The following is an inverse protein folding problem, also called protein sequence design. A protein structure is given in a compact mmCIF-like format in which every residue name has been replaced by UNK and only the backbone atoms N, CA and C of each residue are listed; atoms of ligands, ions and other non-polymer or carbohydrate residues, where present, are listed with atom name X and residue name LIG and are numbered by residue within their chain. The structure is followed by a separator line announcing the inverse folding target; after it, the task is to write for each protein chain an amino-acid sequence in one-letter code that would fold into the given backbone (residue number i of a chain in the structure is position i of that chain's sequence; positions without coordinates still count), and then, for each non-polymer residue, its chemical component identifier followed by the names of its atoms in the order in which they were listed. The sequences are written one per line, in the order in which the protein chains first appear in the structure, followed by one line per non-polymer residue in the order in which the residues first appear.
data_IF_774474680235
#
_entry.id   IF_774474680235
#
_cell.length_a   1.000
_cell.length_b   1.000
_cell.length_c   1.000
_cell.angle_alpha   90.00
_cell.angle_beta   90.00
_cell.angle_gamma   90.00
#
_symmetry.space_group_name_H-M   'P 1'
#
loop_
_entity.id
_entity.type
_entity.pdbx_description
1 polymer ?
#
# COMPACT_ATOMS: atom_id res chain seq x y z
N UNK A 1 -43.16 89.18 63.00
CA UNK A 1 -42.45 88.37 63.36
C UNK A 1 -42.76 87.54 61.72
N UNK A 2 -41.47 87.46 60.78
CA UNK A 2 -42.90 86.64 59.18
C UNK A 2 -41.27 85.19 59.06
N UNK A 3 -42.05 84.46 58.93
CA UNK A 3 -41.68 83.08 59.08
C UNK A 3 -41.08 82.90 56.99
N UNK A 4 -39.87 82.98 56.76
CA UNK A 4 -39.79 82.50 55.70
C UNK A 4 -39.33 80.94 55.35
N UNK A 5 -40.50 80.77 54.61
CA UNK A 5 -40.71 78.92 53.96
C UNK A 5 -39.72 78.60 53.52
N UNK A 6 -38.74 77.68 53.93
CA UNK A 6 -37.99 77.35 53.12
C UNK A 6 -38.05 76.36 51.99
N UNK A 7 -38.39 76.64 50.59
CA UNK A 7 -38.39 75.78 49.77
C UNK A 7 -37.47 75.13 48.98
N UNK A 8 -38.11 74.08 49.94
CA UNK A 8 -37.20 72.79 49.74
C UNK A 8 -37.43 71.87 48.17
N UNK A 9 -38.12 72.27 47.49
CA UNK A 9 -38.28 71.85 45.89
C UNK A 9 -37.33 72.11 44.93
N UNK A 10 -36.63 73.18 45.10
CA UNK A 10 -35.54 73.74 43.70
C UNK A 10 -34.50 72.39 43.69
N UNK A 11 -33.72 72.36 44.56
CA UNK A 11 -32.64 71.50 44.45
C UNK A 11 -32.79 69.97 43.75
N UNK A 12 -33.94 69.62 43.84
CA UNK A 12 -34.50 68.00 43.16
C UNK A 12 -34.83 67.90 41.83
N UNK A 13 -35.80 69.45 41.37
CA UNK A 13 -35.69 69.53 40.14
C UNK A 13 -34.02 69.86 39.47
N UNK A 14 -33.28 70.58 39.92
CA UNK A 14 -31.69 70.70 39.11
C UNK A 14 -31.05 69.42 39.23
N UNK A 15 -31.35 68.59 40.09
CA UNK A 15 -30.57 67.32 40.36
C UNK A 15 -30.98 66.41 39.01
N UNK A 16 -32.13 66.44 39.00
CA UNK A 16 -32.77 65.73 37.66
C UNK A 16 -32.34 66.44 36.59
N UNK A 17 -32.49 67.17 36.56
CA UNK A 17 -31.92 68.48 35.27
C UNK A 17 -30.61 67.74 34.42
N UNK A 18 -29.67 67.98 35.51
CA UNK A 18 -27.86 67.53 36.05
C UNK A 18 -27.76 66.21 35.53
N UNK A 19 -28.88 64.88 35.69
CA UNK A 19 -28.60 63.50 35.78
C UNK A 19 -28.97 63.58 34.29
N UNK A 20 -30.02 64.51 33.89
CA UNK A 20 -30.61 64.01 32.60
C UNK A 20 -29.71 64.66 31.40
N UNK A 21 -28.51 65.77 31.71
CA UNK A 21 -28.21 66.27 30.73
C UNK A 21 -26.52 65.22 31.10
N UNK A 22 -26.15 64.66 31.73
CA UNK A 22 -24.82 63.77 31.93
C UNK A 22 -25.43 62.60 31.09
N UNK A 23 -26.24 61.70 31.39
CA UNK A 23 -26.91 60.66 30.76
C UNK A 23 -27.13 60.63 29.18
N UNK A 24 -27.07 61.81 28.68
CA UNK A 24 -27.59 62.28 27.28
C UNK A 24 -25.68 62.79 26.56
N UNK A 25 -24.96 63.41 27.76
CA UNK A 25 -23.57 63.30 27.42
C UNK A 25 -23.00 61.83 27.14
N UNK A 26 -23.29 60.94 28.19
CA UNK A 26 -23.09 59.68 27.90
C UNK A 26 -22.73 58.37 27.03
N UNK A 27 -24.58 58.83 26.56
CA UNK A 27 -24.96 58.29 25.42
C UNK A 27 -24.06 59.20 24.25
N UNK A 28 -23.87 60.20 24.05
CA UNK A 28 -22.77 60.90 23.16
C UNK A 28 -21.63 60.55 23.27
N UNK A 29 -21.12 60.31 24.30
CA UNK A 29 -20.01 59.59 24.37
C UNK A 29 -19.83 58.19 23.28
N UNK A 30 -21.09 57.45 23.82
CA UNK A 30 -20.84 56.04 23.25
C UNK A 30 -21.34 56.36 21.43
N UNK A 31 -21.71 57.28 20.78
CA UNK A 31 -21.71 57.08 19.50
C UNK A 31 -20.74 58.21 18.76
N UNK A 32 -19.98 58.73 19.90
CA UNK A 32 -18.78 59.39 18.87
C UNK A 32 -17.29 58.51 20.02
N UNK A 33 -17.09 57.92 20.80
CA UNK A 33 -16.26 56.87 21.20
C UNK A 33 -16.60 55.60 20.08
N UNK A 34 -17.35 55.33 19.73
CA UNK A 34 -17.51 54.16 18.68
C UNK A 34 -16.24 53.69 18.08
N UNK A 35 -15.44 53.14 18.39
CA UNK A 35 -14.25 52.94 18.08
C UNK A 35 -14.11 53.14 16.15
N UNK A 36 -13.45 53.91 15.95
CA UNK A 36 -12.80 53.92 14.26
C UNK A 36 -12.09 52.43 14.28
N UNK A 37 -12.62 51.16 13.98
CA UNK A 37 -12.71 50.54 13.92
C UNK A 37 -11.96 50.59 12.44
N UNK A 38 -10.49 50.47 12.97
CA UNK A 38 -9.72 50.72 11.18
C UNK A 38 -9.97 49.11 10.50
N UNK A 39 -10.62 49.28 9.55
CA UNK A 39 -11.26 48.31 8.80
C UNK A 39 -10.29 47.76 7.80
N UNK A 40 -8.68 48.30 8.14
CA UNK A 40 -8.26 47.48 7.75
C UNK A 40 -7.28 45.87 8.21
N UNK A 41 -7.92 46.64 9.80
CA UNK A 41 -7.61 45.27 10.49
C UNK A 41 -8.24 44.23 10.69
N UNK A 42 -9.58 44.50 10.41
CA UNK A 42 -10.59 43.61 9.59
C UNK A 42 -10.05 42.53 8.48
N UNK A 43 -9.75 43.31 7.26
CA UNK A 43 -9.39 42.56 5.83
C UNK A 43 -8.08 41.26 6.47
N UNK A 44 -7.39 41.62 7.21
CA UNK A 44 -5.74 40.46 7.15
C UNK A 44 -6.56 39.58 8.07
N UNK A 45 -7.43 39.60 8.90
CA UNK A 45 -8.36 38.39 9.66
C UNK A 45 -9.13 37.62 8.60
N UNK A 46 -9.93 38.16 7.39
CA UNK A 46 -10.75 37.45 6.48
C UNK A 46 -9.66 37.02 5.47
N UNK A 47 -8.50 37.39 5.52
CA UNK A 47 -7.48 36.57 4.08
C UNK A 47 -6.87 35.25 5.34
N UNK A 48 -7.28 35.15 6.66
CA UNK A 48 -6.75 34.46 7.34
C UNK A 48 -7.57 33.12 7.55
N UNK A 49 -8.89 33.72 7.01
CA UNK A 49 -10.57 32.50 7.39
C UNK A 49 -10.06 32.24 5.45
N UNK A 50 -9.92 32.88 4.57
CA UNK A 50 -9.79 32.17 3.69
C UNK A 50 -8.92 31.13 3.22
N UNK A 51 -7.55 31.48 3.87
CA UNK A 51 -6.60 30.79 3.67
C UNK A 51 -6.53 29.24 4.44
N UNK A 52 -7.18 29.59 5.59
CA UNK A 52 -7.37 28.04 6.62
C UNK A 52 -7.91 26.74 5.64
N UNK A 53 -9.59 28.01 5.16
CA UNK A 53 -10.52 27.33 4.61
C UNK A 53 -10.30 26.58 3.24
N UNK A 54 -9.63 27.43 2.59
CA UNK A 54 -9.00 27.16 1.36
C UNK A 54 -7.68 26.10 1.74
N UNK A 55 -6.75 26.15 2.63
CA UNK A 55 -5.81 24.88 2.72
C UNK A 55 -6.51 23.45 3.48
N UNK A 56 -8.06 23.56 4.12
CA UNK A 56 -8.35 22.76 4.54
C UNK A 56 -9.28 21.85 3.87
N UNK A 57 -9.73 22.37 2.15
CA UNK A 57 -10.43 22.14 1.28
C UNK A 57 -9.59 21.26 0.49
N UNK A 58 -8.57 21.88 -0.09
CA UNK A 58 -7.53 21.54 -1.13
C UNK A 58 -6.24 20.76 -0.94
N UNK A 59 -6.26 20.92 0.51
CA UNK A 59 -4.75 19.91 1.07
C UNK A 59 -5.49 18.61 0.93
N UNK A 60 -4.11 17.74 0.50
CA UNK A 60 -4.09 16.02 0.93
C UNK A 60 -3.28 16.00 2.08
N UNK A 61 -3.39 15.04 2.71
CA UNK A 61 -2.14 13.95 3.20
C UNK A 61 -2.20 12.94 2.61
N UNK A 62 -0.81 12.24 2.27
CA UNK A 62 -0.37 10.82 1.90
C UNK A 62 1.14 10.30 2.43
N UNK A 63 0.71 9.18 2.86
CA UNK A 63 1.87 8.44 3.69
C UNK A 63 2.71 7.53 2.06
N UNK A 64 3.84 7.74 2.38
CA UNK A 64 4.75 7.04 1.48
C UNK A 64 5.43 5.94 2.28
N UNK A 65 5.57 4.66 1.40
CA UNK A 65 6.06 3.59 2.98
C UNK A 65 7.02 3.04 1.57
N UNK A 66 8.14 3.63 1.45
CA UNK A 66 9.34 3.04 0.75
C UNK A 66 9.58 1.36 0.85
N UNK A 67 9.23 0.16 -0.02
CA UNK A 67 9.75 -1.17 0.54
C UNK A 67 10.79 -1.57 -0.75
N UNK A 68 12.08 -1.61 -0.10
CA UNK A 68 13.05 -2.00 -0.51
C UNK A 68 13.57 -3.33 -0.59
N UNK A 69 13.99 -3.63 -2.19
CA UNK A 69 14.38 -4.85 -2.42
C UNK A 69 15.57 -4.71 -3.36
N UNK A 70 16.78 -6.32 -2.52
CA UNK A 70 17.65 -6.32 -2.82
C UNK A 70 17.92 -8.01 -3.92
N UNK A 71 18.35 -7.56 -4.91
CA UNK A 71 18.53 -8.42 -5.57
C UNK A 71 20.02 -8.56 -6.49
N UNK A 72 20.94 -9.93 -6.62
CA UNK A 72 21.62 -10.51 -7.29
C UNK A 72 21.30 -10.49 -9.08
N UNK A 73 19.91 -10.32 -9.57
CA UNK A 73 19.14 -10.70 -10.28
C UNK A 73 18.39 -9.74 -10.51
N UNK A 74 18.08 -9.89 -12.40
CA UNK A 74 16.62 -9.30 -12.74
C UNK A 74 15.56 -10.02 -12.93
N UNK A 75 14.37 -9.20 -12.65
CA UNK A 75 12.98 -9.75 -12.48
C UNK A 75 12.35 -9.16 -13.54
N UNK A 76 11.16 -9.80 -14.07
CA UNK A 76 9.91 -9.37 -14.67
C UNK A 76 8.96 -9.78 -13.84
N UNK A 77 8.08 -8.87 -13.68
CA UNK A 77 6.76 -9.32 -12.92
C UNK A 77 7.10 -10.26 -11.41
N UNK A 78 8.24 -10.09 -10.80
CA UNK A 78 8.73 -10.96 -9.69
C UNK A 78 7.10 -11.06 -8.57
N UNK A 79 6.68 -11.97 -8.04
CA UNK A 79 5.70 -11.52 -7.24
C UNK A 79 6.22 -11.26 -5.97
N UNK A 80 5.59 -10.66 -4.99
CA UNK A 80 5.89 -10.20 -3.68
C UNK A 80 4.60 -11.02 -3.21
N UNK A 81 4.91 -11.61 -1.58
CA UNK A 81 4.13 -11.66 -0.61
C UNK A 81 4.55 -11.35 0.93
N UNK A 82 4.06 -10.31 1.00
CA UNK A 82 4.69 -9.98 2.03
C UNK A 82 3.46 -9.65 3.67
N UNK A 83 3.93 -10.46 5.12
CA UNK A 83 3.17 -10.12 6.01
C UNK A 83 2.72 -8.26 6.08
N UNK A 84 1.41 -7.87 6.17
CA UNK A 84 0.56 -7.12 5.74
C UNK A 84 0.31 -6.51 7.51
N UNK A 85 1.11 -5.84 8.45
CA UNK A 85 0.61 -5.74 9.54
C UNK A 85 -0.22 -3.60 9.70
N UNK A 86 -0.08 -3.23 8.91
CA UNK A 86 -0.64 -2.10 8.94
C UNK A 86 -2.35 -1.91 8.73
N UNK A 87 -2.58 -0.73 8.75
CA UNK A 87 -4.13 -0.57 8.64
C UNK A 87 -5.13 -1.24 7.34
N UNK A 88 -6.13 -2.31 8.17
CA UNK A 88 -6.70 -3.22 7.33
C UNK A 88 -7.51 -2.49 5.87
N UNK A 89 -7.90 -1.53 6.03
CA UNK A 89 -8.37 -0.45 4.90
C UNK A 89 -7.60 -0.20 3.80
N UNK A 90 -7.97 -1.44 2.76
CA UNK A 90 -6.92 -1.80 1.76
C UNK A 90 -7.16 -0.59 0.34
N UNK A 91 -8.59 0.06 0.64
CA UNK A 91 -8.68 1.01 -0.45
C UNK A 91 -8.00 1.77 -0.65
N UNK A 92 -7.29 2.48 0.36
CA UNK A 92 -6.20 3.40 0.87
C UNK A 92 -4.87 3.32 0.15
N UNK A 93 -4.61 1.92 -0.31
CA UNK A 93 -3.21 1.52 -0.44
C UNK A 93 -3.34 1.30 -2.04
N UNK A 94 -2.17 1.88 -3.02
CA UNK A 94 -1.64 1.49 -4.32
C UNK A 94 -0.59 1.65 -4.43
N UNK A 95 -0.08 1.28 -5.30
CA UNK A 95 1.32 1.08 -5.96
C UNK A 95 1.65 2.36 -6.94
N UNK A 96 2.64 3.44 -6.53
CA UNK A 96 3.15 4.24 -7.50
C UNK A 96 3.26 4.19 -8.80
N UNK A 97 3.55 2.89 -9.28
CA UNK A 97 3.77 2.43 -10.31
C UNK A 97 2.59 1.38 -10.86
N UNK A 98 2.09 1.51 -12.21
CA UNK A 98 0.73 1.22 -12.97
C UNK A 98 0.59 -0.36 -13.05
N UNK A 99 0.84 -0.78 -11.65
CA UNK A 99 1.00 -2.37 -11.17
C UNK A 99 -0.36 -2.42 -9.86
N UNK A 100 -1.43 -3.20 -9.97
CA UNK A 100 -2.32 -3.40 -9.07
C UNK A 100 -1.66 -4.13 -7.88
N UNK A 101 -2.77 -3.77 -6.24
CA UNK A 101 -1.90 -4.65 -5.02
C UNK A 101 -3.17 -5.12 -4.70
N UNK A 102 -2.99 -6.29 -4.19
CA UNK A 102 -4.40 -7.06 -3.61
C UNK A 102 -3.79 -7.28 -2.20
N UNK A 103 -4.47 -6.94 -1.00
CA UNK A 103 -4.17 -7.28 0.90
C UNK A 103 -5.44 -7.62 1.01
N UNK A 104 -5.07 -8.95 1.29
CA UNK A 104 -6.15 -10.04 1.82
C UNK A 104 -5.86 -10.69 2.87
N UNK A 105 -5.88 -11.37 4.20
CA UNK A 105 -5.86 -11.89 5.41
C UNK A 105 -4.70 -11.60 5.68
N UNK A 106 -4.31 -10.18 6.22
CA UNK A 106 -2.96 -9.36 6.69
C UNK A 106 -1.75 -9.64 5.62
N UNK A 107 -1.82 -10.40 4.24
CA UNK A 107 -1.27 -10.27 3.48
C UNK A 107 -1.04 -8.98 1.92
N UNK A 108 0.12 -8.44 1.80
CA UNK A 108 0.01 -7.72 0.54
C UNK A 108 0.49 -8.54 0.00
N UNK A 109 0.14 -8.74 -1.90
CA UNK A 109 0.27 -9.66 -2.99
C UNK A 109 0.38 -8.26 -3.96
N UNK A 110 1.54 -8.21 -4.72
CA UNK A 110 1.73 -7.41 -5.99
C UNK A 110 2.67 -8.05 -6.49
N UNK A 111 3.42 -7.50 -8.19
CA UNK A 111 4.07 -8.20 -8.66
C UNK A 111 4.68 -6.77 -9.42
N UNK A 112 6.15 -6.92 -9.32
CA UNK A 112 7.02 -6.22 -9.83
C UNK A 112 8.56 -5.87 -10.37
N UNK A 113 8.71 -5.48 -11.47
CA UNK A 113 9.93 -6.01 -12.37
C UNK A 113 10.91 -5.11 -11.22
N UNK A 114 11.98 -6.90 -10.75
CA UNK A 114 13.14 -6.25 -10.10
C UNK A 114 14.49 -5.80 -10.72
N UNK A 115 15.37 -5.23 -10.74
CA UNK A 115 16.85 -4.84 -11.09
C UNK A 115 17.80 -5.59 -10.25
N UNK A 116 18.76 -6.24 -10.88
CA UNK A 116 19.83 -6.49 -10.32
C UNK A 116 20.54 -5.90 -9.37
N UNK A 117 19.86 -5.20 -8.97
CA UNK A 117 20.74 -3.90 -7.46
C UNK A 117 19.70 -3.81 -6.63
N UNK A 118 19.01 -2.42 -6.25
CA UNK A 118 18.37 -2.36 -5.50
C UNK A 118 16.88 -1.52 -6.08
N UNK A 119 15.84 -1.91 -5.74
CA UNK A 119 14.54 -1.88 -6.58
C UNK A 119 13.91 -0.95 -5.25
N UNK A 120 13.61 0.44 -5.26
CA UNK A 120 12.22 0.70 -4.35
C UNK A 120 11.21 0.91 -4.96
N UNK A 121 10.28 0.59 -4.47
CA UNK A 121 8.49 0.38 -4.52
C UNK A 121 7.76 1.26 -3.53
N UNK A 122 7.34 2.02 -4.18
CA UNK A 122 6.81 3.16 -3.19
C UNK A 122 5.28 2.69 -3.08
N UNK A 123 4.93 1.64 -1.82
CA UNK A 123 3.31 1.79 -1.55
C UNK A 123 2.68 3.17 -1.05
N UNK A 124 2.04 3.67 -1.15
CA UNK A 124 1.03 4.60 -0.88
C UNK A 124 -0.47 4.52 -0.24
N UNK A 125 -0.37 5.53 0.77
CA UNK A 125 -1.72 5.83 1.56
C UNK A 125 -2.35 6.85 1.44
N UNK A 126 -3.47 6.99 1.27
CA UNK A 126 -4.51 8.01 1.16
C UNK A 126 -6.04 7.87 1.69
N UNK A 127 -6.65 8.29 2.42
CA UNK A 127 -7.84 8.05 3.13
C UNK A 127 -8.47 9.06 2.42
N UNK A 128 -8.44 10.32 1.67
CA UNK A 128 -8.68 11.18 0.64
C UNK A 128 -8.93 10.80 -0.94
N UNK A 129 -8.10 10.14 -1.22
CA UNK A 129 -7.76 9.65 -2.88
C UNK A 129 -7.99 8.28 -2.88
N UNK A 130 -9.22 7.90 -3.60
CA UNK A 130 -9.30 6.74 -4.64
C UNK A 130 -8.54 6.74 -6.25
N UNK A 131 -7.24 5.95 -5.89
CA UNK A 131 -6.76 6.20 -7.08
C UNK A 131 -7.07 4.83 -7.90
N UNK A 132 -6.99 5.15 -9.22
CA UNK A 132 -7.83 3.74 -10.75
C UNK A 132 -7.08 3.04 -9.72
N UNK A 133 -7.21 1.98 -9.39
CA UNK A 133 -6.93 0.33 -9.54
C UNK A 133 -6.79 -0.10 -10.89
N UNK A 134 -5.36 -0.28 -11.29
CA UNK A 134 -5.11 -0.82 -12.37
C UNK A 134 -5.26 -2.17 -12.64
N UNK A 135 -6.25 -2.60 -13.67
CA UNK A 135 -6.86 -3.83 -14.27
C UNK A 135 -5.37 -4.56 -15.06
N UNK A 136 -4.92 -5.46 -14.15
CA UNK A 136 -4.03 -6.39 -14.55
C UNK A 136 -4.78 -6.81 -15.79
N UNK A 137 -4.33 -7.09 -17.16
CA UNK A 137 -4.63 -8.18 -18.30
C UNK A 137 -4.63 -9.64 -17.42
N UNK A 138 -5.75 -10.52 -17.21
CA UNK A 138 -5.63 -11.34 -16.11
C UNK A 138 -5.38 -12.89 -17.21
N UNK A 139 -4.15 -13.34 -16.70
CA UNK A 139 -3.81 -14.49 -17.77
C UNK A 139 -3.99 -16.03 -16.83
N UNK A 140 -4.08 -15.35 -15.48
CA UNK A 140 -4.40 -16.57 -14.84
C UNK A 140 -5.95 -17.05 -14.82
N UNK A 141 -5.98 -18.28 -15.23
CA UNK A 141 -7.39 -19.26 -15.05
C UNK A 141 -7.34 -20.36 -13.82
N UNK A 142 -8.11 -20.35 -13.23
CA UNK A 142 -7.97 -20.55 -11.83
C UNK A 142 -9.31 -21.73 -11.39
N UNK A 143 -10.00 -22.75 -10.86
CA UNK A 143 -10.32 -23.00 -9.98
C UNK A 143 -10.13 -24.18 -8.46
N UNK A 144 -11.18 -24.88 -7.92
CA UNK A 144 -10.93 -25.08 -6.68
C UNK A 144 -10.10 -26.68 -7.48
N UNK A 145 -10.08 -26.86 -8.03
CA UNK A 145 -8.83 -28.29 -9.03
C UNK A 145 -7.45 -27.77 -9.99
N UNK A 146 -7.57 -26.70 -9.98
CA UNK A 146 -6.34 -26.55 -11.10
C UNK A 146 -6.55 -24.86 -11.00
N UNK A 147 -5.16 -24.41 -11.42
CA UNK A 147 -4.87 -23.16 -11.78
C UNK A 147 -3.54 -22.89 -12.94
N UNK A 148 -3.89 -22.18 -14.56
CA UNK A 148 -2.96 -21.76 -15.14
C UNK A 148 -2.86 -20.53 -15.74
N UNK A 149 -1.56 -20.61 -16.28
CA UNK A 149 -0.93 -19.25 -16.67
C UNK A 149 0.11 -19.78 -17.93
N UNK A 150 0.04 -18.65 -18.23
CA UNK A 150 1.21 -19.11 -19.78
C UNK A 150 1.81 -20.10 -19.49
N UNK A 151 1.92 -21.16 -20.12
CA UNK A 151 2.60 -22.51 -20.21
C UNK A 151 3.10 -23.11 -18.95
N UNK A 152 2.01 -22.80 -17.76
CA UNK A 152 2.19 -23.77 -16.78
C UNK A 152 0.55 -24.34 -16.37
N UNK A 153 0.43 -25.20 -15.78
CA UNK A 153 -0.66 -25.91 -15.18
C UNK A 153 -0.43 -26.38 -14.11
N UNK A 154 -1.18 -26.02 -12.69
CA UNK A 154 -0.85 -26.99 -11.67
C UNK A 154 -2.00 -27.33 -11.19
N UNK A 155 -2.45 -28.86 -10.75
CA UNK A 155 -3.57 -29.31 -10.44
C UNK A 155 -3.49 -29.68 -8.91
N UNK A 156 -4.89 -30.06 -8.45
CA UNK A 156 -5.29 -29.87 -6.70
C UNK A 156 -5.79 -30.72 -7.06
N UNK A 157 -6.32 -31.82 -5.64
CA UNK A 157 -7.12 -32.67 -5.22
C UNK A 157 -6.82 -32.32 -3.67
N UNK A 158 -8.30 -31.85 -3.47
CA UNK A 158 -8.22 -30.84 -2.18
C UNK A 158 -7.69 -30.11 -1.56
N UNK A 159 -7.56 -28.98 -2.33
CA UNK A 159 -6.44 -28.02 -2.12
C UNK A 159 -4.68 -28.63 -1.93
N UNK A 160 -5.10 -29.52 -1.80
CA UNK A 160 -3.34 -30.52 -2.10
C UNK A 160 -3.15 -30.72 -3.76
N UNK A 161 -1.72 -30.10 -3.59
CA UNK A 161 -0.81 -29.81 -4.80
C UNK A 161 -0.57 -31.60 -5.70
N UNK A 162 -1.36 -32.04 -6.41
CA UNK A 162 -1.33 -33.16 -7.55
C UNK A 162 0.17 -33.28 -8.34
N UNK A 163 -0.40 -32.40 -9.78
CA UNK A 163 0.94 -32.54 -10.53
C UNK A 163 0.75 -31.51 -11.28
N UNK A 164 2.06 -30.78 -11.59
CA UNK A 164 2.34 -29.60 -12.80
C UNK A 164 2.80 -30.58 -13.65
N UNK A 165 2.20 -29.07 -14.81
CA UNK A 165 3.17 -29.37 -16.40
C UNK A 165 3.47 -28.03 -16.33
N UNK A 166 4.23 -27.95 -17.20
CA UNK A 166 5.36 -26.49 -17.68
C UNK A 166 5.53 -27.14 -19.02
N UNK A 167 5.31 -26.19 -20.33
CA UNK A 167 5.55 -26.08 -21.56
C UNK A 167 4.95 -26.92 -22.25
N UNK A 168 3.89 -27.63 -21.66
CA UNK A 168 3.34 -28.94 -22.31
C UNK A 168 3.64 -30.15 -21.17
N UNK A 169 5.09 -30.85 -20.98
CA UNK A 169 5.44 -32.20 -20.09
C UNK A 169 4.79 -31.57 -18.49
N UNK A 170 4.34 -32.75 -18.44
CA UNK A 170 4.50 -33.18 -16.63
C UNK A 170 5.71 -33.61 -16.03
N UNK A 171 5.86 -32.23 -14.91
CA UNK A 171 7.27 -31.93 -14.28
C UNK A 171 7.13 -32.86 -12.94
N UNK A 172 5.90 -32.89 -12.19
CA UNK A 172 5.71 -33.15 -10.69
C UNK A 172 4.68 -33.78 -11.13
N UNK A 173 4.56 -35.12 -10.73
CA UNK A 173 3.80 -36.51 -10.90
C UNK A 173 2.99 -36.28 -9.30
N UNK A 174 3.73 -36.11 -8.64
CA UNK A 174 3.01 -36.43 -6.87
C UNK A 174 3.83 -35.39 -6.07
N UNK A 175 2.95 -35.38 -5.07
CA UNK A 175 3.79 -33.82 -3.88
C UNK A 175 2.87 -34.71 -2.71
N UNK A 176 3.23 -34.88 -1.67
CA UNK A 176 3.22 -35.40 -0.43
C UNK A 176 4.37 -34.67 0.66
N UNK A 177 2.78 -34.51 1.80
CA UNK A 177 3.67 -33.90 3.17
C UNK A 177 3.45 -34.33 4.12
N UNK A 178 4.61 -35.13 4.40
CA UNK A 178 4.68 -35.58 6.39
C UNK A 178 5.30 -35.06 7.01
N UNK A 179 4.57 -34.74 8.54
CA UNK A 179 5.07 -34.23 10.03
C UNK A 179 5.63 -35.25 10.69
N UNK A 180 6.89 -35.42 10.98
CA UNK A 180 7.06 -35.97 11.77
C UNK A 180 7.44 -37.58 11.04
N UNK A 181 7.57 -38.01 9.75
CA UNK A 181 7.56 -38.92 9.13
C UNK A 181 5.85 -39.57 9.02
N UNK A 182 4.52 -38.40 9.56
CA UNK A 182 3.15 -39.21 9.16
C UNK A 182 3.20 -38.49 8.01
N UNK A 183 2.55 -38.89 6.84
CA UNK A 183 1.76 -38.57 5.70
C UNK A 183 0.56 -37.92 5.80
N UNK A 184 0.46 -36.58 5.91
CA UNK A 184 -0.65 -35.76 5.99
C UNK A 184 -1.66 -36.07 4.84
N UNK A 185 -2.86 -37.11 5.23
CA UNK A 185 -3.88 -37.33 4.43
C UNK A 185 -5.80 -36.20 4.92
N UNK A 186 -5.72 -36.64 5.80
CA UNK A 186 -6.97 -35.99 6.23
C UNK A 186 -6.95 -34.59 6.55
N UNK A 187 -7.60 -33.73 6.05
CA UNK A 187 -7.36 -32.21 5.77
C UNK A 187 -8.64 -31.95 4.90
N UNK A 188 -9.14 -30.66 5.75
CA UNK A 188 -9.97 -29.67 4.84
C UNK A 188 -9.21 -28.58 3.53
N UNK A 189 -9.46 -28.69 2.42
CA UNK A 189 -9.18 -27.92 1.54
C UNK A 189 -10.10 -26.53 1.72
N UNK A 190 -9.81 -25.38 1.07
CA UNK A 190 -10.38 -24.24 0.97
C UNK A 190 -9.29 -23.19 -0.76
N UNK A 191 -10.13 -22.93 -1.34
CA UNK A 191 -9.93 -22.41 -2.56
C UNK A 191 -10.27 -20.41 -2.47
N UNK A 192 -9.45 -19.30 -3.37
CA UNK A 192 -9.75 -18.39 -3.32
C UNK A 192 -9.30 -17.85 -4.37
N UNK A 193 -9.56 -16.95 -5.43
CA UNK A 193 -9.07 -16.77 -6.42
C UNK A 193 -9.29 -15.38 -7.17
N UNK A 194 -8.29 -14.78 -7.23
CA UNK A 194 -8.07 -12.72 -7.78
C UNK A 194 -7.47 -12.66 -8.92
N UNK A 195 -7.48 -11.50 -9.47
CA UNK A 195 -6.62 -11.02 -10.65
C UNK A 195 -5.07 -11.06 -10.90
N UNK A 196 -4.69 -11.36 -9.56
CA UNK A 196 -3.18 -11.65 -9.69
C UNK A 196 -2.83 -12.95 -8.99
N UNK A 197 -3.48 -13.70 -7.49
CA UNK A 197 -3.26 -14.99 -7.81
C UNK A 197 -4.71 -15.80 -7.28
N UNK A 198 -4.29 -17.29 -7.41
CA UNK A 198 -5.34 -18.18 -6.96
C UNK A 198 -4.16 -18.81 -5.77
N UNK A 199 -5.14 -18.97 -4.52
CA UNK A 199 -4.85 -19.80 -2.87
C UNK A 199 -5.76 -20.54 -2.85
N UNK A 200 -4.65 -21.70 -2.49
CA UNK A 200 -5.48 -23.26 -2.51
C UNK A 200 -4.92 -22.87 -0.87
N UNK A 201 -5.69 -23.43 0.14
CA UNK A 201 -5.38 -23.44 1.81
C UNK A 201 -5.68 -24.91 1.62
N UNK A 202 -4.74 -25.82 2.54
CA UNK A 202 -4.67 -27.15 3.12
C UNK A 202 -4.57 -26.77 4.92
N UNK A 203 -5.34 -27.47 5.64
CA UNK A 203 -5.93 -27.45 6.52
C UNK A 203 -5.84 -28.77 7.40
N UNK A 204 -5.39 -29.19 8.52
CA UNK A 204 -5.55 -29.88 9.43
C UNK A 204 -5.40 -29.57 10.89
N UNK A 205 -5.28 -30.66 11.73
CA UNK A 205 -5.22 -30.20 13.36
C UNK A 205 -3.79 -30.14 13.60
N UNK A 206 -2.69 -30.33 12.77
CA UNK A 206 -1.36 -29.76 13.01
C UNK A 206 -1.05 -28.81 12.51
N UNK A 207 -1.19 -28.59 11.05
CA UNK A 207 -0.52 -26.85 10.21
C UNK A 207 -1.81 -26.78 9.60
N UNK A 208 -1.34 -25.47 8.48
CA UNK A 208 -2.51 -24.34 7.35
C UNK A 208 -0.99 -24.34 7.01
N UNK A 209 -0.91 -24.68 5.67
CA UNK A 209 -0.57 -24.93 4.38
C UNK A 209 -1.37 -24.43 3.54
N UNK A 210 -0.77 -22.92 2.70
CA UNK A 210 -0.69 -22.63 2.02
C UNK A 210 -0.16 -22.00 0.96
N UNK A 211 -1.04 -22.31 -0.45
CA UNK A 211 -0.09 -22.34 -1.64
C UNK A 211 -0.51 -20.98 -2.51
N UNK A 212 0.27 -20.14 -3.11
CA UNK A 212 -0.07 -19.07 -4.27
C UNK A 212 0.29 -19.19 -5.59
N UNK A 213 -0.62 -19.50 -6.21
CA UNK A 213 -0.05 -19.32 -7.87
C UNK A 213 -0.33 -18.07 -8.47
N UNK A 214 0.41 -17.24 -9.14
CA UNK A 214 0.36 -15.78 -9.60
C UNK A 214 0.23 -16.02 -11.05
N UNK A 215 -0.05 -14.90 -11.64
CA UNK A 215 -0.53 -14.08 -12.94
C UNK A 215 0.51 -14.43 -13.88
N UNK A 216 1.88 -13.99 -13.43
CA UNK A 216 2.91 -13.94 -14.08
C UNK A 216 4.57 -14.59 -13.49
N UNK A 217 4.79 -15.07 -14.15
CA UNK A 217 6.08 -16.30 -13.64
C UNK A 217 5.21 -17.59 -13.19
N UNK A 218 5.78 -18.45 -13.94
CA UNK A 218 5.51 -20.10 -13.54
C UNK A 218 6.03 -20.90 -12.11
N UNK A 219 5.46 -21.02 -11.36
CA UNK A 219 6.15 -21.23 -9.93
C UNK A 219 4.56 -21.16 -8.93
N UNK A 220 4.95 -21.69 -7.76
CA UNK A 220 4.58 -21.90 -6.54
C UNK A 220 5.07 -20.99 -5.56
N UNK A 221 4.74 -20.43 -5.06
CA UNK A 221 4.79 -20.18 -3.33
C UNK A 221 3.72 -20.50 -2.27
N UNK A 222 4.77 -21.61 -1.10
CA UNK A 222 4.20 -21.65 -0.53
C UNK A 222 4.24 -21.64 1.28
N UNK A 223 3.23 -21.50 1.80
CA UNK A 223 3.48 -20.67 3.44
C UNK A 223 2.76 -22.27 4.34
N UNK A 224 3.90 -22.25 5.06
CA UNK A 224 3.36 -23.40 6.19
C UNK A 224 3.11 -22.43 7.81
N UNK A 225 2.37 -22.69 8.18
CA UNK A 225 1.91 -22.19 9.81
C UNK A 225 1.55 -23.37 10.30
N UNK A 226 2.14 -23.31 11.63
CA UNK A 226 1.40 -24.25 12.36
C UNK A 226 0.26 -24.03 13.49
N UNK A 227 -1.15 -24.80 13.35
CA UNK A 227 -1.88 -23.99 14.29
C UNK A 227 -1.82 -24.09 15.87
N UNK A 228 -0.76 -25.27 16.17
CA UNK A 228 -0.11 -24.72 17.58
C UNK A 228 1.15 -24.52 18.19
N UNK A 229 1.57 -23.50 18.10
CA UNK A 229 2.64 -23.46 18.59
C UNK A 229 3.11 -24.46 20.06
N UNK A 230 3.49 -25.19 19.94
CA UNK A 230 3.82 -25.36 21.62
C UNK A 230 5.16 -25.54 21.50
N UNK A 231 5.83 -24.70 22.63
CA UNK A 231 7.21 -24.12 22.86
C UNK A 231 8.24 -25.45 23.54
N UNK A 232 9.31 -25.63 22.54
CA UNK A 232 10.04 -27.37 22.98
C UNK A 232 9.76 -27.98 22.06
N UNK A 233 8.72 -28.36 21.25
CA UNK A 233 8.25 -29.26 19.91
C UNK A 233 8.61 -28.84 19.27
N UNK A 234 9.81 -29.18 18.65
CA UNK A 234 10.29 -29.61 17.43
C UNK A 234 9.85 -30.48 16.45
N UNK A 235 9.08 -30.23 15.77
CA UNK A 235 8.26 -30.78 14.48
C UNK A 235 9.06 -31.03 13.34
N UNK A 236 9.69 -31.71 12.63
CA UNK A 236 10.10 -32.26 11.40
C UNK A 236 8.62 -32.11 10.14
N UNK A 237 9.58 -31.43 8.84
CA UNK A 237 8.33 -31.47 8.17
C UNK A 237 9.15 -32.05 7.05
N UNK A 238 8.71 -33.02 6.63
CA UNK A 238 8.96 -33.27 4.77
C UNK A 238 8.42 -33.22 3.46
N UNK A 239 8.25 -32.69 3.06
CA UNK A 239 7.93 -32.91 1.42
C UNK A 239 8.73 -33.88 0.46
N UNK A 240 7.98 -34.13 -0.24
CA UNK A 240 8.55 -35.64 -1.39
C UNK A 240 7.78 -34.70 -2.21
N UNK A 241 8.11 -34.89 -3.32
CA UNK A 241 8.12 -34.74 -5.23
C UNK A 241 8.32 -35.85 -5.49
N UNK A 242 8.03 -36.25 -6.43
CA UNK A 242 8.07 -37.23 -7.97
C UNK A 242 7.95 -36.56 -8.81
N UNK A 243 9.24 -36.61 -9.09
CA UNK A 243 9.57 -35.62 -10.53
C UNK A 243 10.05 -36.23 -11.66
N UNK A 244 10.18 -35.47 -12.79
CA UNK A 244 10.44 -36.05 -14.29
C UNK A 244 11.79 -36.15 -14.19
N UNK A 245 12.32 -37.05 -14.87
CA UNK A 245 13.80 -37.28 -15.31
C UNK A 245 14.32 -36.22 -15.90
N UNK A 246 15.38 -35.05 -14.52
CA UNK A 246 16.84 -34.20 -14.81
C UNK A 246 17.73 -34.79 -15.04
N UNK A 247 18.20 -34.10 -16.15
CA UNK A 247 19.76 -34.88 -16.28
C UNK A 247 20.76 -34.53 -15.26
N UNK A 248 20.46 -33.26 -15.01
CA UNK A 248 21.72 -32.29 -14.05
C UNK A 248 20.69 -31.83 -12.76
N UNK A 249 21.73 -31.94 -12.08
CA UNK A 249 21.48 -31.02 -10.48
C UNK A 249 22.07 -30.16 -9.78
N UNK A 250 21.64 -29.09 -9.10
CA UNK A 250 22.33 -28.09 -8.72
C UNK A 250 22.06 -27.79 -6.86
N UNK A 251 22.90 -28.00 -6.11
CA UNK A 251 23.01 -27.48 -4.71
C UNK A 251 23.67 -26.53 -3.92
N UNK A 252 22.99 -25.68 -3.69
CA UNK A 252 23.55 -24.10 -2.83
C UNK A 252 25.27 -23.57 -3.54
N UNK A 253 25.62 -23.31 -4.61
CA UNK A 253 27.13 -23.02 -4.44
C UNK A 253 28.06 -24.26 -4.19
N UNK A 254 27.48 -25.43 -3.73
CA UNK A 254 29.25 -26.70 -3.40
C UNK A 254 28.92 -27.54 -4.40
N UNK A 255 27.63 -27.98 -4.86
CA UNK A 255 27.34 -29.29 -5.02
C UNK A 255 26.67 -28.95 -6.26
N UNK A 256 26.83 -30.26 -7.67
CA UNK A 256 26.54 -30.26 -8.87
C UNK A 256 26.67 -31.47 -9.44
N UNK A 257 25.96 -32.00 -9.94
CA UNK A 257 25.94 -33.28 -10.80
C UNK A 257 25.40 -33.65 -11.46
N UNK A 258 24.98 -34.77 -12.12
CA UNK A 258 23.83 -35.84 -13.18
C UNK A 258 23.70 -36.80 -12.39
N UNK A 259 22.30 -36.94 -12.59
CA UNK A 259 20.74 -37.68 -11.41
C UNK A 259 21.51 -38.72 -12.11
N UNK A 260 21.49 -39.79 -11.16
CA UNK A 260 22.09 -41.43 -11.78
C UNK A 260 20.87 -42.17 -11.91
N UNK A 261 19.96 -42.65 -12.90
CA UNK A 261 18.92 -43.22 -12.67
C UNK A 261 19.06 -44.61 -12.99
N UNK A 262 20.41 -45.25 -12.78
CA UNK A 262 20.23 -46.93 -13.69
C UNK A 262 21.01 -47.92 -11.84
N UNK A 263 20.85 -46.70 -11.29
CA UNK A 263 21.18 -47.17 -9.07
C UNK A 263 20.02 -47.07 -8.66
N UNK A 264 19.44 -47.32 -7.87
CA UNK A 264 18.64 -46.51 -6.36
C UNK A 264 19.90 -45.73 -5.64
N UNK A 265 20.70 -44.88 -6.47
CA UNK A 265 21.60 -44.44 -5.67
C UNK A 265 20.96 -42.93 -5.38
N UNK A 266 21.51 -42.27 -4.18
CA UNK A 266 20.45 -40.95 -3.32
C UNK A 266 22.01 -39.97 -3.66
N UNK A 267 21.57 -38.61 -3.65
CA UNK A 267 22.22 -37.63 -3.46
C UNK A 267 21.87 -37.19 -2.44
N UNK A 268 22.59 -37.32 -1.34
CA UNK A 268 21.97 -36.05 0.31
C UNK A 268 23.19 -35.17 0.88
N UNK A 269 22.41 -34.01 1.22
CA UNK A 269 22.95 -32.90 1.28
C UNK A 269 22.18 -32.58 2.92
N UNK A 270 22.85 -32.05 3.49
CA UNK A 270 22.92 -31.45 4.73
C UNK A 270 22.61 -29.91 4.79
N UNK A 271 22.04 -28.82 5.93
CA UNK A 271 22.09 -27.50 5.37
C UNK A 271 22.07 -26.62 4.03
N UNK A 272 21.06 -27.34 3.40
CA UNK A 272 21.07 -27.04 1.94
C UNK A 272 19.29 -26.21 2.05
N UNK A 273 19.34 -25.11 1.02
CA UNK A 273 18.03 -24.52 1.28
C UNK A 273 17.47 -24.20 -0.08
N UNK A 274 18.47 -24.38 -1.32
CA UNK A 274 18.07 -24.23 -2.44
C UNK A 274 18.61 -26.15 -3.70
N UNK A 275 18.35 -26.14 -4.42
CA UNK A 275 18.10 -26.51 -4.96
C UNK A 275 17.46 -26.36 -6.77
N UNK A 276 18.08 -26.77 -7.61
CA UNK A 276 18.00 -26.83 -9.21
C UNK A 276 17.94 -28.23 -9.53
N UNK A 277 17.37 -28.54 -10.45
CA UNK A 277 17.15 -30.01 -10.81
C UNK A 277 16.76 -29.74 -13.19
N UNK A 278 17.14 -29.82 -13.16
CA UNK A 278 17.32 -28.92 -14.94
C UNK A 278 18.03 -29.96 -16.39
N UNK A 279 17.33 -29.67 -17.02
CA UNK A 279 18.06 -30.23 -18.22
C UNK A 279 17.43 -29.37 -19.55
N UNK A 280 18.38 -29.37 -20.58
CA UNK A 280 18.26 -28.37 -21.91
C UNK A 280 16.65 -28.11 -22.73
N UNK A 281 16.38 -29.98 -22.33
CA UNK A 281 15.03 -29.79 -23.62
C UNK A 281 14.03 -29.95 -22.60
N UNK A 282 13.86 -30.37 -21.06
CA UNK A 282 12.66 -30.61 -20.43
C UNK A 282 12.59 -29.46 -19.89
N UNK A 283 13.47 -28.03 -19.55
CA UNK A 283 13.36 -27.21 -18.63
C UNK A 283 14.08 -27.83 -17.13
N UNK A 284 14.01 -26.50 -16.16
CA UNK A 284 14.01 -27.16 -14.69
C UNK A 284 13.07 -26.71 -14.03
N UNK A 285 13.26 -27.43 -12.80
CA UNK A 285 12.62 -26.93 -11.55
C UNK A 285 13.43 -26.59 -10.60
N UNK A 286 13.44 -25.33 -9.56
CA UNK A 286 14.19 -24.93 -8.66
C UNK A 286 13.45 -24.60 -7.35
N UNK A 287 13.66 -25.14 -6.58
CA UNK A 287 13.00 -25.72 -5.29
C UNK A 287 13.72 -24.49 -4.22
N UNK A 288 13.26 -23.64 -3.44
CA UNK A 288 13.92 -22.91 -2.62
C UNK A 288 13.16 -23.32 -1.24
N UNK A 289 13.48 -23.26 -0.28
CA UNK A 289 13.08 -22.76 1.27
C UNK A 289 13.62 -22.10 2.09
N UNK A 290 12.95 -21.03 3.08
CA UNK A 290 13.54 -20.32 3.81
C UNK A 290 13.90 -20.62 4.80
N UNK A 291 14.56 -22.44 5.01
CA UNK A 291 15.01 -22.98 6.62
C UNK A 291 15.97 -23.45 5.99
N UNK A 292 17.57 -23.98 6.24
CA UNK A 292 17.97 -25.03 6.15
C UNK A 292 17.61 -26.09 6.23
N UNK A 293 17.70 -27.31 5.15
CA UNK A 293 16.96 -28.52 4.91
C UNK A 293 17.98 -29.34 4.86
N UNK A 294 17.38 -30.58 5.13
CA UNK A 294 17.82 -31.83 4.17
C UNK A 294 17.66 -32.32 3.03
N UNK A 295 18.44 -32.30 2.01
CA UNK A 295 17.55 -32.59 0.67
C UNK A 295 18.16 -33.65 0.43
N UNK A 296 17.67 -34.69 -0.56
CA UNK A 296 17.72 -36.17 -0.63
C UNK A 296 17.16 -35.66 -2.29
N UNK A 297 18.03 -36.33 -3.04
CA UNK A 297 17.41 -36.55 -4.49
C UNK A 297 17.56 -38.24 -4.83
N UNK A 298 16.79 -38.98 -5.59
CA UNK A 298 17.15 -40.37 -5.78
C UNK A 298 16.86 -40.33 -7.35
N UNK A 299 17.11 -40.90 -8.14
CA UNK A 299 17.23 -41.58 -9.70
C UNK A 299 16.41 -42.71 -9.20
N UNK A 300 15.05 -42.99 -9.66
CA UNK A 300 14.67 -44.01 -10.26
C UNK A 300 14.19 -44.40 -12.00
N UNK A 301 14.05 -45.81 -12.45
CA UNK A 301 13.85 -45.82 -13.87
C UNK A 301 12.90 -45.39 -14.10
N UNK A 302 12.83 -43.96 -14.41
CA UNK A 302 11.81 -42.95 -15.54
C UNK A 302 11.40 -41.39 -14.14
N UNK A 303 11.77 -41.57 -13.49
CA UNK A 303 11.46 -40.51 -12.14
C UNK A 303 12.23 -40.08 -11.25
N UNK A 304 12.55 -39.08 -10.69
CA UNK A 304 13.48 -38.44 -9.60
C UNK A 304 12.67 -38.58 -8.91
N UNK A 305 12.75 -38.69 -7.34
CA UNK A 305 12.13 -38.65 -6.09
C UNK A 305 13.16 -37.32 -5.44
N UNK A 306 12.72 -36.27 -4.80
CA UNK A 306 12.94 -35.28 -4.17
C UNK A 306 12.39 -35.38 -3.22
N UNK A 307 13.31 -34.91 -2.10
CA UNK A 307 12.32 -34.97 -0.50
C UNK A 307 13.71 -33.60 0.04
N UNK A 308 13.05 -33.00 0.81
CA UNK A 308 13.39 -31.67 1.64
C UNK A 308 12.77 -32.18 3.14
N UNK A 309 13.86 -32.10 4.07
CA UNK A 309 13.59 -32.19 6.11
C UNK A 309 13.66 -31.15 6.28
N UNK A 310 13.38 -30.42 6.73
CA UNK A 310 13.39 -29.32 7.68
C UNK A 310 12.70 -28.96 8.68
N UNK A 311 13.28 -28.67 9.71
CA UNK A 311 12.34 -28.34 11.23
C UNK A 311 11.37 -26.99 10.55
N UNK A 312 10.18 -27.20 10.97
CA UNK A 312 8.67 -26.36 10.96
C UNK A 312 9.21 -25.32 12.25
N UNK A 313 8.75 -24.54 11.70
CA UNK A 313 8.92 -22.73 12.51
C UNK A 313 7.33 -21.90 12.41
N UNK A 314 7.24 -21.20 13.02
CA UNK A 314 6.08 -20.52 13.34
C UNK A 314 5.36 -19.70 11.62
N UNK A 315 6.14 -19.64 11.08
CA UNK A 315 6.09 -19.51 9.80
C UNK A 315 7.16 -19.72 8.70
N UNK A 316 7.13 -20.97 8.21
CA UNK A 316 8.13 -22.06 6.99
C UNK A 316 8.10 -21.47 6.02
N UNK A 317 8.47 -21.43 4.61
CA UNK A 317 8.08 -20.87 3.46
C UNK A 317 9.09 -21.48 2.27
N UNK A 318 8.34 -22.14 1.40
CA UNK A 318 9.18 -22.40 -0.34
C UNK A 318 8.64 -22.28 -1.33
N UNK A 319 9.15 -22.03 -2.30
CA UNK A 319 8.74 -21.79 -3.64
C UNK A 319 9.51 -22.80 -4.70
N UNK A 320 8.29 -23.08 -5.11
CA UNK A 320 9.01 -24.27 -6.63
C UNK A 320 8.40 -23.75 -8.17
N UNK A 321 9.95 -22.88 -8.57
CA UNK A 321 10.35 -22.20 -9.81
C UNK A 321 10.20 -23.13 -10.77
N UNK A 322 9.95 -22.96 -11.88
CA UNK A 322 10.04 -23.34 -13.67
C UNK A 322 10.46 -22.48 -14.53
N UNK A 323 11.84 -23.43 -15.16
CA UNK A 323 12.45 -22.52 -15.88
C UNK A 323 13.02 -23.02 -17.61
N UNK A 324 13.98 -22.78 -18.12
CA UNK A 324 13.89 -22.87 -19.08
C UNK A 324 15.29 -24.02 -19.33
N UNK A 325 15.79 -24.52 -18.25
CA UNK A 325 16.60 -25.54 -18.09
C UNK A 325 18.23 -25.52 -18.16
N UNK A 326 19.14 -23.93 -17.65
CA UNK A 326 20.19 -23.50 -17.63
C UNK A 326 20.22 -23.47 -15.82
N UNK A 327 20.98 -23.94 -15.14
CA UNK A 327 21.43 -23.77 -13.73
C UNK A 327 20.91 -21.86 -13.73
N UNK A 328 21.99 -21.10 -14.27
CA UNK A 328 22.11 -19.77 -14.25
C UNK A 328 20.82 -19.71 -14.35
N UNK A 329 19.38 -20.09 -15.26
CA UNK A 329 18.11 -19.64 -14.81
C UNK A 329 17.39 -20.13 -13.57
N UNK A 330 18.21 -20.92 -12.89
CA UNK A 330 17.21 -21.37 -11.74
C UNK A 330 17.92 -20.74 -10.43
N UNK A 331 19.04 -20.65 -10.55
CA UNK A 331 20.18 -19.98 -9.25
C UNK A 331 19.56 -18.63 -9.06
N UNK A 332 18.45 -17.88 -9.82
CA UNK A 332 18.51 -16.30 -9.50
C UNK A 332 17.34 -16.83 -8.46
N UNK A 333 16.52 -17.67 -8.25
CA UNK A 333 15.46 -18.42 -7.50
C UNK A 333 15.91 -18.74 -6.14
N UNK A 334 17.33 -18.77 -5.78
CA UNK A 334 17.63 -19.16 -5.15
C UNK A 334 17.30 -18.15 -3.29
N UNK A 335 17.46 -16.82 -3.72
CA UNK A 335 16.86 -15.86 -2.95
C UNK A 335 15.69 -15.77 -2.95
N UNK A 336 14.70 -15.75 -1.69
CA UNK A 336 13.22 -15.01 -1.13
C UNK A 336 14.04 -13.69 -1.53
N UNK A 337 13.01 -13.31 -2.76
CA UNK A 337 13.38 -11.46 -2.79
C UNK A 337 12.30 -10.65 -1.49
N UNK A 338 12.89 -11.01 -0.72
CA UNK A 338 12.51 -9.77 0.50
C UNK A 338 12.30 -8.45 0.20
N UNK A 339 10.79 -7.96 0.35
CA UNK A 339 11.15 -6.63 0.51
C UNK A 339 11.32 -5.85 1.75
N UNK A 340 12.01 -5.00 2.24
CA UNK A 340 12.32 -4.63 3.43
C UNK A 340 11.48 -3.48 3.34
N UNK A 341 10.71 -2.94 4.79
CA UNK A 341 10.07 -1.90 4.73
C UNK A 341 10.87 -0.78 5.21
N UNK A 342 10.59 0.66 4.65
CA UNK A 342 11.61 1.52 5.05
C UNK A 342 11.19 2.65 5.70
N UNK A 343 11.36 3.73 6.57
CA UNK A 343 11.04 4.50 7.27
C UNK A 343 9.61 5.37 5.98
N UNK A 344 8.30 5.17 6.93
CA UNK A 344 7.40 5.88 6.28
C UNK A 344 7.48 7.64 6.60
N UNK A 345 6.91 8.12 5.43
CA UNK A 345 7.18 9.46 4.99
C UNK A 345 5.86 9.65 4.53
N UNK A 346 5.08 11.22 5.40
CA UNK A 346 4.26 11.78 5.56
C UNK A 346 4.55 12.77 4.33
N UNK A 347 3.47 13.36 3.26
CA UNK A 347 3.79 14.49 2.44
C UNK A 347 2.38 14.95 2.72
N UNK A 348 2.13 16.52 2.51
CA UNK A 348 1.02 17.53 2.64
C UNK A 348 1.24 18.67 1.71
N UNK A 349 0.31 18.46 1.33
CA UNK A 349 0.56 19.26 -0.53
C UNK A 349 -1.52 19.58 -0.66
N UNK A 350 -1.53 20.37 -1.64
CA UNK A 350 -2.43 20.88 -2.86
C UNK A 350 -2.66 19.94 -3.63
N UNK A 351 -4.18 19.03 -3.30
CA UNK A 351 -4.38 18.08 -4.58
C UNK A 351 -5.02 18.91 -5.53
N UNK A 352 -4.50 18.59 -6.63
CA UNK A 352 -4.98 19.49 -8.39
C UNK A 352 -6.46 19.23 -8.35
N UNK A 353 -6.99 17.90 -8.17
CA UNK A 353 -8.32 17.54 -8.54
C UNK A 353 -8.96 18.70 -7.46
N UNK A 354 -9.28 18.37 -6.15
CA UNK A 354 -9.75 18.95 -5.03
C UNK A 354 -9.95 20.64 -5.20
N UNK A 355 -8.59 20.69 -5.56
CA UNK A 355 -8.15 22.53 -6.24
C UNK A 355 -9.29 23.04 -7.56
N UNK A 356 -9.38 21.96 -8.27
CA UNK A 356 -10.17 22.63 -9.41
C UNK A 356 -12.24 21.80 -9.26
N UNK A 357 -12.23 21.29 -8.05
CA UNK A 357 -13.51 20.68 -7.57
C UNK A 357 -14.12 22.38 -6.81
N UNK A 358 -13.23 22.65 -6.45
CA UNK A 358 -13.66 23.94 -5.76
C UNK A 358 -14.38 24.96 -6.67
N UNK A 359 -13.23 24.96 -8.04
CA UNK A 359 -14.49 25.93 -9.06
C UNK A 359 -15.64 25.52 -9.44
N UNK A 360 -15.97 24.49 -8.90
CA UNK A 360 -17.76 24.21 -9.19
C UNK A 360 -18.36 24.35 -8.25
N UNK A 361 -17.90 24.64 -6.83
CA UNK A 361 -18.81 24.68 -5.99
C UNK A 361 -19.31 26.46 -6.06
N UNK A 362 -20.50 26.90 -5.33
CA UNK A 362 -21.19 27.46 -6.23
C UNK A 362 -20.91 28.65 -5.13
N UNK A 363 -20.17 29.57 -5.27
CA UNK A 363 -19.53 31.00 -4.40
C UNK A 363 -20.17 31.27 -3.39
N UNK A 364 -21.82 31.61 -3.37
CA UNK A 364 -22.51 32.22 -2.18
C UNK A 364 -22.65 30.85 -1.22
N UNK A 365 -22.65 29.77 -1.70
CA UNK A 365 -23.04 28.72 -0.71
C UNK A 365 -21.58 28.12 0.14
N UNK A 366 -20.28 28.25 -0.35
CA UNK A 366 -18.82 28.77 0.08
C UNK A 366 -18.96 29.08 0.41
N UNK A 367 -19.18 30.50 0.44
CA UNK A 367 -18.63 31.57 1.64
C UNK A 367 -19.55 31.48 2.39
N UNK A 368 -20.85 30.96 2.84
CA UNK A 368 -21.91 30.84 3.93
C UNK A 368 -21.13 29.65 4.64
N UNK A 369 -20.54 28.75 3.55
CA UNK A 369 -19.97 27.23 4.56
C UNK A 369 -18.72 27.85 5.63
N UNK A 370 -17.97 28.64 5.12
CA UNK A 370 -16.54 29.41 5.52
C UNK A 370 -17.20 30.68 6.55
N UNK A 371 -18.27 30.68 6.78
CA UNK A 371 -18.50 31.89 7.81
C UNK A 371 -17.93 32.81 7.11
N UNK A 372 -17.79 33.59 6.04
CA UNK A 372 -17.26 34.30 5.40
C UNK A 372 -17.79 35.53 5.10
N UNK A 373 -17.97 37.09 5.55
CA UNK A 373 -18.79 37.95 5.51
C UNK A 373 -19.35 38.30 4.47
N UNK A 374 -20.90 37.90 4.41
CA UNK A 374 -21.38 38.06 2.65
C UNK A 374 -21.44 40.00 2.65
N UNK A 375 -21.31 41.14 3.09
CA UNK A 375 -20.48 41.84 2.80
C UNK A 375 -18.94 41.94 2.16
N UNK A 376 -18.50 41.18 2.39
CA UNK A 376 -17.17 40.88 1.32
C UNK A 376 -17.15 39.84 0.64
N UNK A 377 -15.92 40.01 -0.52
CA UNK A 377 -15.56 39.10 -1.10
C UNK A 377 -14.16 38.88 -1.32
N UNK A 378 -13.81 37.81 -2.04
CA UNK A 378 -12.33 36.86 -1.83
C UNK A 378 -12.34 36.32 -3.21
N UNK A 379 -10.69 36.16 -3.70
CA UNK A 379 -10.46 35.45 -4.97
C UNK A 379 -9.17 34.82 -4.91
N UNK A 380 -8.88 33.47 -4.90
CA UNK A 380 -7.55 33.17 -4.60
C UNK A 380 -7.20 32.61 -5.84
N UNK A 381 -5.68 32.76 -6.08
CA UNK A 381 -4.84 32.44 -7.63
C UNK A 381 -3.84 31.49 -6.60
N UNK A 382 -3.67 30.38 -7.65
CA UNK A 382 -2.26 29.32 -7.48
C UNK A 382 -1.12 30.02 -8.33
N UNK A 383 -0.34 30.12 -8.24
CA UNK A 383 0.84 30.31 -9.60
C UNK A 383 2.27 29.55 -9.03
N UNK A 384 2.71 28.82 -10.36
CA UNK A 384 3.85 27.96 -10.41
C UNK A 384 5.16 29.58 -10.36
N UNK A 385 6.29 28.83 -10.82
CA UNK A 385 7.32 29.81 -11.21
C UNK A 385 6.96 31.24 -11.51
N UNK A 386 6.42 30.80 -12.95
CA UNK A 386 6.06 31.52 -14.07
C UNK A 386 4.32 32.12 -14.42
N UNK A 387 3.68 31.15 -14.28
CA UNK A 387 2.33 31.14 -14.80
C UNK A 387 1.11 30.91 -13.64
N UNK A 388 0.46 31.52 -13.78
CA UNK A 388 -0.85 31.30 -13.05
C UNK A 388 -1.70 29.76 -13.07
N UNK A 389 -1.81 28.45 -12.37
CA UNK A 389 -2.18 27.94 -12.66
C UNK A 389 -3.53 27.14 -12.03
N UNK A 390 -4.27 28.20 -11.52
CA UNK A 390 -5.32 27.86 -10.81
C UNK A 390 -5.85 29.17 -10.75
N UNK A 391 -7.70 29.63 -10.40
CA UNK A 391 -8.14 30.81 -10.11
C UNK A 391 -9.31 30.62 -10.09
N UNK A 392 -9.31 30.99 -8.58
CA UNK A 392 -11.32 31.11 -8.10
C UNK A 392 -11.64 32.61 -8.41
N UNK A 393 -12.24 33.22 -8.94
CA UNK A 393 -12.97 34.16 -9.41
C UNK A 393 -14.17 34.53 -9.54
N UNK A 394 -14.95 34.24 -8.68
CA UNK A 394 -16.57 34.43 -9.01
C UNK A 394 -17.38 35.69 -8.93
N UNK A 395 -16.32 36.77 -8.36
CA UNK A 395 -16.71 38.36 -8.55
C UNK A 395 -16.46 39.05 -9.12
N UNK A 396 -16.26 39.98 -10.27
CA UNK A 396 -15.86 40.94 -11.13
C UNK A 396 -15.06 41.98 -10.15
N UNK A 397 -14.11 42.62 -9.79
CA UNK A 397 -13.89 43.48 -9.13
C UNK A 397 -14.06 44.79 -9.36
N UNK A 398 -14.66 45.78 -9.23
CA UNK A 398 -15.55 47.09 -9.02
C UNK A 398 -14.25 47.94 -9.40
N UNK A 399 -14.11 49.09 -10.14
CA UNK A 399 -12.94 49.76 -10.56
C UNK A 399 -12.41 51.08 -9.32
N UNK A 400 -13.32 50.64 -8.26
CA UNK A 400 -12.93 51.25 -7.00
C UNK A 400 -12.38 50.92 -5.72
N UNK A 401 -12.25 49.33 -5.58
CA UNK A 401 -12.87 48.58 -4.52
C UNK A 401 -11.05 48.27 -3.99
N UNK A 402 -10.82 48.56 -2.30
CA UNK A 402 -9.72 48.72 -1.79
C UNK A 402 -9.46 47.08 -1.61
N UNK A 403 -8.37 46.16 -2.14
CA UNK A 403 -8.01 45.44 -2.67
C UNK A 403 -6.81 44.58 -1.25
N UNK A 404 -7.16 43.82 -0.21
CA UNK A 404 -5.82 43.88 0.44
C UNK A 404 -5.48 41.95 -0.02
N UNK A 405 -4.21 41.71 -0.30
CA UNK A 405 -3.84 40.38 -0.53
C UNK A 405 -2.76 39.79 0.29
N UNK A 406 -2.72 38.53 0.71
CA UNK A 406 -2.03 38.16 1.55
C UNK A 406 -1.33 36.98 0.30
N UNK A 407 -0.07 36.43 0.56
CA UNK A 407 0.84 35.83 0.10
C UNK A 407 1.45 34.57 0.97
N UNK A 408 1.23 33.15 0.47
CA UNK A 408 2.26 32.65 0.85
C UNK A 408 2.52 31.00 0.03
N UNK A 409 3.33 30.23 0.45
CA UNK A 409 3.75 29.09 -0.26
C UNK A 409 3.28 28.03 0.24
N UNK A 410 2.83 27.03 -0.61
CA UNK A 410 2.56 25.98 -0.60
C UNK A 410 3.37 24.77 -1.40
N UNK A 411 3.15 23.50 -1.43
CA UNK A 411 3.30 22.47 -2.42
C UNK A 411 1.84 21.91 -2.99
N UNK A 412 2.36 21.80 -4.49
CA UNK A 412 0.99 20.90 -5.30
C UNK A 412 2.10 19.29 -4.77
N UNK A 413 0.71 18.19 -4.74
CA UNK A 413 1.27 16.92 -4.32
C UNK A 413 0.54 16.62 -6.28
N UNK A 414 1.94 16.13 -6.97
CA UNK A 414 1.38 15.42 -8.18
C UNK A 414 0.94 13.74 -8.37
N UNK A 415 0.64 13.15 -9.28
CA UNK A 415 -0.26 11.86 -8.94
C UNK A 415 0.98 10.45 -8.90
N UNK A 416 2.42 11.63 -9.48
CA UNK A 416 3.41 11.16 -8.86
C UNK A 416 4.43 11.10 -7.53
N UNK A 417 3.69 12.21 -6.66
CA UNK A 417 4.23 12.10 -5.21
C UNK A 417 5.01 13.08 -5.24
N UNK A 418 5.30 14.03 -5.82
CA UNK A 418 6.08 15.12 -6.17
C UNK A 418 5.36 16.10 -5.71
N UNK A 419 6.39 16.66 -4.88
CA UNK A 419 5.96 18.20 -4.36
C UNK A 419 6.62 19.23 -5.28
N UNK A 420 5.28 20.39 -5.89
CA UNK A 420 5.76 21.51 -6.39
C UNK A 420 5.18 22.46 -5.77
N UNK A 421 6.66 23.41 -5.41
CA UNK A 421 6.43 24.50 -5.31
C UNK A 421 5.27 25.92 -5.30
N UNK A 422 4.47 26.07 -4.78
CA UNK A 422 3.70 27.20 -5.41
C UNK A 422 3.26 28.22 -4.88
N UNK A 423 3.18 29.55 -5.38
CA UNK A 423 2.68 30.73 -4.17
C UNK A 423 1.50 30.70 -4.20
N UNK A 424 0.75 30.95 -3.21
CA UNK A 424 -1.14 31.24 -3.12
C UNK A 424 -0.95 32.89 -2.85
N UNK A 425 -2.24 33.30 -3.50
CA UNK A 425 -2.11 34.64 -3.34
C UNK A 425 -3.94 34.55 -3.06
N UNK A 426 -4.37 35.12 -1.50
CA UNK A 426 -6.00 35.38 -1.19
C UNK A 426 -5.82 36.93 -1.10
N UNK A 427 -6.79 36.81 -2.06
CA UNK A 427 -7.45 38.60 -2.21
C UNK A 427 -8.33 39.05 -1.62
N UNK A 428 -8.79 39.72 -0.69
CA UNK A 428 -10.03 40.02 0.09
C UNK A 428 -10.63 41.48 -0.33
N UNK A 429 -11.98 41.95 -0.08
CA UNK A 429 -12.17 43.19 -0.56
C UNK A 429 -13.69 43.37 0.21
#
# INVERSE_FOLDING_TARGET
MARFMDKRGVTQVDWAISLAIFLLFLVWIFFFTKPLFDSTSNLDSLADIVEKHFKETVTIEIEKIPLIVHSNWTYENEPFLIDYSYDPDITNYFLAVNKSIQIKDNKMVFQQDISNTTTIINLIHSTDLSFPQYKLANDLTSNERWASVTNFIAYFDNSTLDTISYRGPTKIFKHQIFIDDVLQTNHSGSYTNTSQYAKYVYSNQALNFTMYIFTENPGISGEIKLNQVIPGLNKTMKIYLELVNYTDYYMDRVEKGEVDYFFETCEEADDRNFIDLYDDVLGGVAVTVDTASKTKICGEPKRANLTFTFQLHNSTRYRLMFHDGNYENGTKYKDFNEPVIGAIQSYKGIDVEKMNNLTLEDYVSLREGWNFPLSNNFQIEVWNSTSKIFAYEPVEQTTQTNIYTKQFYSYILDSDINLRKVKVFVRVW
#
